data_IF_781882522406
#
_entry.id   IF_781882522406
#
_cell.length_a   1.000
_cell.length_b   1.000
_cell.length_c   1.000
_cell.angle_alpha   90.00
_cell.angle_beta   90.00
_cell.angle_gamma   90.00
#
_symmetry.space_group_name_H-M   'P 1'
#
loop_
_entity.id
_entity.type
_entity.pdbx_description
1 polymer ?
#
# COMPACT_ATOMS: atom_id res chain seq x y z
N UNK A 1 6.61 33.03 -6.39
CA UNK A 1 7.56 32.24 -6.17
C UNK A 1 7.38 31.53 -5.20
N UNK A 2 7.15 30.17 -4.26
CA UNK A 2 6.92 30.04 -3.23
C UNK A 2 7.65 29.99 -2.40
N UNK A 3 7.59 30.42 -0.76
CA UNK A 3 8.64 30.05 -0.11
C UNK A 3 9.25 28.90 0.48
N UNK A 4 8.94 27.67 -0.29
CA UNK A 4 9.19 25.93 -0.31
C UNK A 4 11.12 26.53 -0.89
N UNK A 5 11.58 25.83 0.48
CA UNK A 5 13.27 26.15 0.30
C UNK A 5 13.64 24.48 -0.86
N UNK A 6 12.71 23.64 -0.83
CA UNK A 6 13.55 22.12 -1.44
C UNK A 6 12.79 22.73 -2.74
N UNK A 7 11.74 23.82 -3.33
CA UNK A 7 11.19 23.99 -4.70
C UNK A 7 12.16 25.33 -5.41
N UNK A 8 12.52 26.01 -4.39
CA UNK A 8 13.63 26.99 -4.97
C UNK A 8 14.89 26.60 -4.81
N UNK A 9 15.29 25.22 -4.16
CA UNK A 9 16.74 24.88 -4.64
C UNK A 9 16.60 24.20 -6.00
N UNK A 10 15.45 23.38 -6.27
CA UNK A 10 15.22 22.47 -7.33
C UNK A 10 15.43 23.71 -8.75
N UNK A 11 14.67 24.40 -8.53
CA UNK A 11 14.56 25.77 -9.86
C UNK A 11 16.13 26.47 -9.57
N UNK A 12 16.43 26.72 -8.78
CA UNK A 12 18.11 27.33 -8.45
C UNK A 12 19.10 26.42 -9.61
N UNK A 13 19.09 25.59 -8.89
CA UNK A 13 20.07 24.37 -9.66
C UNK A 13 19.77 24.13 -11.17
N UNK A 14 18.57 24.24 -11.61
CA UNK A 14 18.47 23.99 -12.90
C UNK A 14 18.48 25.27 -13.62
N UNK A 15 18.09 26.70 -13.26
CA UNK A 15 18.88 27.69 -14.02
C UNK A 15 19.95 27.94 -13.88
N UNK A 16 20.78 27.51 -13.00
CA UNK A 16 22.26 27.66 -12.68
C UNK A 16 23.15 27.03 -13.82
N UNK A 17 22.30 25.75 -14.50
CA UNK A 17 22.74 25.13 -15.21
C UNK A 17 22.07 24.82 -16.46
N UNK A 18 21.01 25.71 -17.38
CA UNK A 18 20.30 25.54 -18.01
C UNK A 18 21.47 25.52 -19.04
N UNK A 19 22.20 26.15 -19.56
CA UNK A 19 23.06 26.35 -20.58
C UNK A 19 23.86 25.48 -21.05
N UNK A 20 23.67 24.24 -19.83
CA UNK A 20 24.87 23.08 -20.09
C UNK A 20 23.99 22.04 -20.77
N UNK A 21 24.50 21.59 -22.02
CA UNK A 21 24.28 20.33 -22.83
C UNK A 21 23.42 19.09 -22.15
N UNK A 22 22.89 18.53 -23.65
CA UNK A 22 21.44 17.46 -23.19
C UNK A 22 22.70 15.94 -22.49
N UNK A 23 24.01 16.11 -22.55
CA UNK A 23 24.74 14.90 -22.50
C UNK A 23 25.14 14.86 -20.57
N UNK A 24 24.75 16.52 -20.20
CA UNK A 24 25.28 16.72 -19.12
C UNK A 24 23.76 16.17 -18.02
N UNK A 25 22.83 16.63 -18.76
CA UNK A 25 21.17 16.37 -18.17
C UNK A 25 21.07 14.75 -17.81
N UNK A 26 21.57 13.61 -18.96
CA UNK A 26 21.31 12.58 -19.06
C UNK A 26 22.37 11.72 -17.93
N UNK A 27 23.77 12.11 -18.38
CA UNK A 27 24.15 11.33 -17.74
C UNK A 27 24.81 12.00 -15.79
N UNK A 28 25.02 13.39 -15.65
CA UNK A 28 24.97 14.25 -14.61
C UNK A 28 23.82 14.53 -13.83
N UNK A 29 22.97 15.48 -14.40
CA UNK A 29 22.62 16.60 -14.09
C UNK A 29 21.24 15.69 -13.32
N UNK A 30 20.37 14.55 -13.86
CA UNK A 30 19.79 13.97 -13.23
C UNK A 30 19.72 13.72 -11.79
N UNK A 31 21.23 13.12 -11.81
CA UNK A 31 21.74 12.26 -10.42
C UNK A 31 21.42 13.60 -9.38
N UNK A 32 21.69 14.95 -9.51
CA UNK A 32 21.62 16.02 -8.81
C UNK A 32 20.33 16.30 -8.78
N UNK A 33 19.37 16.24 -9.54
CA UNK A 33 18.65 16.11 -9.52
C UNK A 33 17.33 15.78 -8.51
N UNK A 34 17.97 14.66 -8.52
CA UNK A 34 17.24 13.66 -7.73
C UNK A 34 17.57 13.32 -6.33
N UNK A 35 19.12 13.63 -6.01
CA UNK A 35 19.33 13.82 -4.54
C UNK A 35 18.72 15.29 -3.82
N UNK A 36 18.42 16.40 -4.78
CA UNK A 36 17.45 17.40 -4.32
C UNK A 36 15.94 16.93 -3.91
N UNK A 37 15.74 15.64 -5.27
CA UNK A 37 14.27 15.46 -4.91
C UNK A 37 14.13 14.33 -4.04
N UNK A 38 14.97 13.57 -3.61
CA UNK A 38 14.65 12.53 -2.12
C UNK A 38 14.24 13.36 -0.98
N UNK A 39 14.27 14.71 -0.51
CA UNK A 39 14.36 15.40 0.25
C UNK A 39 12.69 15.74 0.38
N UNK A 40 11.99 15.83 -0.92
CA UNK A 40 10.61 16.12 -0.87
C UNK A 40 9.80 15.10 -0.30
N UNK A 41 8.74 16.12 1.01
CA UNK A 41 7.71 15.50 1.44
C UNK A 41 6.26 15.67 0.81
N UNK A 42 5.62 15.18 1.30
CA UNK A 42 3.99 14.93 0.33
C UNK A 42 3.72 16.69 0.20
N UNK A 43 4.19 17.69 1.06
CA UNK A 43 3.72 18.64 0.82
C UNK A 43 4.60 19.88 -0.25
N UNK A 44 5.67 19.31 -0.08
CA UNK A 44 7.02 19.78 -1.09
C UNK A 44 5.91 19.29 -2.66
N UNK A 45 5.61 18.39 -2.63
CA UNK A 45 5.48 17.82 -4.04
C UNK A 45 3.74 18.71 -4.45
N UNK A 46 2.82 18.94 -3.52
CA UNK A 46 1.56 19.63 -3.95
C UNK A 46 2.31 21.33 -4.04
N UNK A 47 2.93 21.95 -3.35
CA UNK A 47 3.62 22.90 -3.78
C UNK A 47 4.39 23.04 -5.05
N UNK A 48 5.17 22.09 -5.32
CA UNK A 48 5.50 21.86 -6.91
C UNK A 48 4.62 21.94 -7.76
N UNK A 49 3.57 20.70 -7.88
CA UNK A 49 1.84 21.18 -8.61
C UNK A 49 1.58 22.63 -9.10
N UNK A 50 1.78 23.24 -8.24
CA UNK A 50 1.01 24.56 -8.18
C UNK A 50 2.39 25.78 -8.80
N UNK A 51 3.67 25.32 -8.51
CA UNK A 51 4.72 26.01 -9.09
C UNK A 51 5.46 25.75 -10.23
N UNK A 52 5.45 24.93 -10.75
CA UNK A 52 6.01 24.28 -12.33
C UNK A 52 4.97 25.05 -13.40
N UNK A 53 3.61 25.44 -13.35
CA UNK A 53 2.90 26.01 -13.99
C UNK A 53 3.72 27.22 -14.03
N UNK A 54 4.26 28.07 -13.73
CA UNK A 54 5.21 29.64 -13.53
C UNK A 54 6.30 29.52 -13.83
N UNK A 55 7.08 28.39 -14.30
CA UNK A 55 8.45 28.13 -14.68
C UNK A 55 8.35 28.10 -15.85
N UNK A 56 9.13 28.74 -16.95
CA UNK A 56 9.62 28.49 -18.30
C UNK A 56 9.70 27.29 -18.64
N UNK A 57 9.22 26.96 -19.99
CA UNK A 57 8.98 25.47 -20.64
C UNK A 57 10.31 24.33 -20.78
N UNK A 58 11.30 25.31 -21.15
CA UNK A 58 12.94 24.74 -20.92
C UNK A 58 12.91 24.26 -20.02
N UNK A 59 12.78 24.72 -18.03
CA UNK A 59 13.14 24.27 -17.16
C UNK A 59 11.79 23.19 -16.86
N UNK A 60 11.32 23.23 -16.94
CA UNK A 60 10.37 21.26 -17.16
C UNK A 60 10.85 20.67 -17.91
N UNK A 61 10.95 20.92 -19.52
CA UNK A 61 11.86 19.66 -19.74
C UNK A 61 13.33 19.38 -19.40
N UNK A 62 13.90 20.18 -18.73
CA UNK A 62 14.77 19.51 -17.99
C UNK A 62 14.62 18.70 -16.80
N UNK A 63 13.64 18.71 -16.02
CA UNK A 63 13.22 18.32 -14.99
C UNK A 63 12.33 16.86 -15.23
N UNK A 64 11.77 17.04 -16.65
CA UNK A 64 11.07 15.72 -17.30
C UNK A 64 11.82 14.87 -18.08
N UNK A 65 13.56 15.17 -18.34
CA UNK A 65 14.02 14.23 -18.63
C UNK A 65 14.84 13.43 -17.52
N UNK A 66 15.61 14.70 -16.50
CA UNK A 66 15.66 14.45 -15.55
C UNK A 66 14.99 13.15 -14.44
N UNK A 67 13.60 13.24 -14.25
CA UNK A 67 12.81 12.18 -13.89
C UNK A 67 12.62 10.91 -14.68
N UNK A 68 12.58 11.13 -15.65
CA UNK A 68 12.43 9.95 -17.08
C UNK A 68 13.98 8.97 -16.81
N UNK A 69 15.40 9.64 -15.99
CA UNK A 69 16.96 9.37 -16.54
C UNK A 69 17.27 8.77 -15.38
N UNK A 70 16.42 9.52 -14.23
CA UNK A 70 17.58 10.12 -13.34
C UNK A 70 17.37 8.83 -11.98
N UNK A 71 16.14 7.94 -12.33
CA UNK A 71 15.72 6.89 -11.68
C UNK A 71 17.51 6.00 -10.90
N UNK A 72 17.72 6.30 -9.59
CA UNK A 72 18.77 4.96 -8.49
C UNK A 72 17.95 4.30 -7.24
N UNK A 73 16.80 5.12 -7.13
CA UNK A 73 16.18 4.21 -5.84
C UNK A 73 14.78 3.94 -5.32
N UNK A 74 13.84 3.45 -4.63
CA UNK A 74 13.02 3.26 -4.87
C UNK A 74 12.02 3.99 -3.92
N UNK A 75 12.41 5.05 -3.07
CA UNK A 75 11.89 6.39 -2.33
C UNK A 75 11.85 7.55 -3.20
N UNK A 76 12.48 7.35 -4.11
CA UNK A 76 12.81 8.87 -5.41
C UNK A 76 11.79 7.95 -6.39
N UNK A 77 11.83 7.41 -6.83
CA UNK A 77 10.54 6.53 -8.01
C UNK A 77 9.30 6.67 -7.74
N UNK A 78 8.81 6.18 -6.37
CA UNK A 78 7.15 6.63 -6.25
C UNK A 78 6.92 8.31 -6.60
N UNK A 79 7.87 8.81 -6.02
CA UNK A 79 7.51 10.50 -5.95
C UNK A 79 7.88 11.08 -7.77
N UNK A 80 9.22 10.53 -8.54
CA UNK A 80 9.10 10.44 -9.72
C UNK A 80 7.97 10.42 -10.81
N UNK A 81 7.75 8.70 -10.02
CA UNK A 81 6.64 8.68 -11.41
C UNK A 81 5.02 9.51 -10.70
N UNK A 82 4.67 9.54 -9.43
CA UNK A 82 3.82 10.44 -9.53
C UNK A 82 3.78 11.58 -10.37
N UNK A 83 4.86 12.33 -9.54
CA UNK A 83 4.79 13.77 -10.81
C UNK A 83 4.61 14.06 -12.15
N UNK A 84 5.27 12.98 -13.04
CA UNK A 84 5.42 12.45 -14.20
C UNK A 84 3.74 12.16 -14.56
N UNK A 85 3.12 11.32 -13.82
CA UNK A 85 1.72 11.39 -13.99
C UNK A 85 0.93 12.55 -14.15
N UNK A 86 1.34 13.37 -12.79
CA UNK A 86 0.53 14.67 -12.96
C UNK A 86 1.04 15.81 -13.98
N UNK A 87 2.18 15.77 -14.09
CA UNK A 87 2.90 16.18 -15.45
C UNK A 87 2.11 16.00 -17.13
N UNK A 88 1.71 14.58 -17.53
CA UNK A 88 1.13 13.97 -18.42
C UNK A 88 0.21 14.40 -18.21
N UNK A 89 -0.83 14.67 -17.19
CA UNK A 89 -2.26 15.07 -17.39
C UNK A 89 -2.87 16.23 -17.27
N UNK A 90 -1.30 17.17 -17.09
CA UNK A 90 -1.58 18.53 -17.03
C UNK A 90 -1.16 19.73 -17.72
N UNK A 91 -0.01 19.13 -18.16
CA UNK A 91 1.04 20.09 -19.35
C UNK A 91 -0.14 20.76 -20.38
N UNK A 92 0.21 21.57 -20.81
CA UNK A 92 -0.41 22.20 -22.19
C UNK A 92 0.40 22.33 -22.96
N UNK A 93 1.98 21.89 -23.25
CA UNK A 93 2.52 21.62 -24.49
C UNK A 93 2.26 20.23 -25.16
N UNK A 94 2.03 19.75 -25.60
CA UNK A 94 1.46 18.27 -26.13
C UNK A 94 2.66 17.94 -26.63
N UNK A 95 4.16 18.51 -27.40
CA UNK A 95 5.20 17.87 -27.56
C UNK A 95 5.94 17.12 -26.19
N UNK A 96 6.07 18.23 -24.89
CA UNK A 96 6.21 16.84 -23.84
C UNK A 96 5.16 16.10 -22.95
N UNK A 97 4.05 16.22 -23.05
CA UNK A 97 2.91 15.06 -22.99
C UNK A 97 3.44 13.62 -23.60
N UNK A 98 3.42 14.28 -24.99
CA UNK A 98 3.83 12.95 -25.50
C UNK A 98 5.43 12.43 -25.52
N UNK A 99 6.23 13.06 -25.10
CA UNK A 99 7.78 12.73 -24.63
C UNK A 99 7.36 11.97 -23.53
N UNK A 100 6.70 12.63 -22.10
CA UNK A 100 6.74 11.74 -20.95
C UNK A 100 5.91 9.86 -21.52
N UNK A 101 4.80 10.08 -22.29
CA UNK A 101 3.76 9.22 -22.71
C UNK A 101 4.97 8.10 -23.26
N UNK A 102 6.04 8.50 -24.31
CA UNK A 102 6.62 7.45 -24.91
C UNK A 102 7.81 7.06 -23.82
N UNK A 103 8.37 7.86 -23.36
CA UNK A 103 9.45 7.64 -22.01
C UNK A 103 9.51 7.28 -20.83
N UNK A 104 8.29 7.87 -20.41
CA UNK A 104 8.10 7.52 -19.11
C UNK A 104 6.94 7.19 -18.57
N UNK A 105 6.23 5.79 -19.60
CA UNK A 105 5.12 5.18 -18.83
C UNK A 105 5.46 3.85 -18.40
N UNK A 106 6.17 3.48 -18.95
CA UNK A 106 6.82 2.42 -17.78
C UNK A 106 7.11 2.79 -16.39
N UNK A 107 8.06 3.97 -16.20
CA UNK A 107 7.70 4.60 -15.19
C UNK A 107 6.57 4.51 -13.99
N UNK A 108 5.63 5.29 -14.94
CA UNK A 108 4.10 5.83 -14.40
C UNK A 108 3.59 4.09 -14.19
N UNK A 109 3.73 3.25 -14.67
CA UNK A 109 2.89 2.03 -14.54
C UNK A 109 3.56 1.02 -13.41
N UNK A 110 5.26 0.90 -13.37
CA UNK A 110 6.09 0.67 -12.28
C UNK A 110 5.94 1.07 -10.68
N UNK A 111 5.24 2.63 -10.58
CA UNK A 111 5.63 3.33 -9.18
C UNK A 111 4.28 2.86 -8.56
N UNK A 112 4.00 3.57 -7.48
CA UNK A 112 3.01 3.26 -6.57
C UNK A 112 1.34 3.91 -7.03
N UNK A 113 0.88 3.20 -6.35
CA UNK A 113 -1.01 3.65 -7.08
C UNK A 113 -1.19 5.56 -7.24
N UNK A 114 -1.87 5.57 -8.42
CA UNK A 114 -2.01 7.04 -8.61
C UNK A 114 -3.16 7.42 -8.22
N UNK A 115 -3.86 8.81 -7.92
CA UNK A 115 -4.94 9.64 -8.24
C UNK A 115 -5.69 9.17 -9.70
N UNK A 116 -7.00 7.99 -9.61
CA UNK A 116 -7.91 7.98 -10.50
C UNK A 116 -8.14 9.01 -11.37
N UNK A 117 -8.16 10.09 -10.94
CA UNK A 117 -8.88 11.23 -11.89
C UNK A 117 -7.75 11.86 -12.52
N UNK A 118 -6.42 12.03 -12.06
CA UNK A 118 -5.33 12.42 -13.00
C UNK A 118 -4.74 11.00 -14.16
N UNK A 119 -5.30 10.19 -13.86
CA UNK A 119 -5.18 9.00 -14.97
C UNK A 119 -6.43 9.44 -16.00
N UNK A 120 -7.86 9.40 -15.47
CA UNK A 120 -8.85 9.24 -16.25
C UNK A 120 -8.61 11.00 -17.72
N UNK A 121 -8.01 11.79 -17.03
CA UNK A 121 -7.69 12.88 -17.34
C UNK A 121 -6.57 12.89 -18.59
N UNK A 122 -5.30 11.83 -18.53
CA UNK A 122 -4.61 11.15 -19.41
C UNK A 122 -5.62 10.55 -20.45
N UNK A 123 -6.01 9.52 -20.38
CA UNK A 123 -6.58 8.55 -20.80
C UNK A 123 -7.67 9.37 -21.86
N UNK A 124 -8.73 10.63 -21.60
CA UNK A 124 -9.29 11.13 -22.33
C UNK A 124 -8.74 11.97 -23.55
N UNK A 125 -7.45 12.48 -23.26
CA UNK A 125 -6.63 13.29 -24.02
C UNK A 125 -5.92 11.80 -24.71
N UNK A 126 -5.31 10.94 -24.18
CA UNK A 126 -4.96 10.01 -25.52
C UNK A 126 -6.40 9.65 -26.44
N UNK A 127 -7.47 9.52 -26.22
CA UNK A 127 -8.70 9.12 -26.92
C UNK A 127 -9.09 10.10 -27.79
N UNK A 128 -9.21 11.05 -27.30
CA UNK A 128 -9.55 12.78 -27.60
C UNK A 128 -8.46 12.61 -29.41
N UNK A 129 -7.23 12.41 -29.05
CA UNK A 129 -6.09 12.16 -30.20
C UNK A 129 -6.09 11.37 -30.29
N UNK A 130 -6.51 10.35 -30.32
CA UNK A 130 -6.52 8.84 -31.39
C UNK A 130 -4.99 8.20 -31.06
N UNK A 131 -4.43 8.31 -29.66
CA UNK A 131 -3.10 8.25 -29.46
C UNK A 131 -2.80 6.60 -29.57
N UNK A 132 -3.89 6.31 -28.80
CA UNK A 132 -4.22 4.64 -28.76
C UNK A 132 -4.31 3.75 -30.06
N UNK A 133 -4.94 4.96 -30.76
CA UNK A 133 -4.99 4.19 -32.64
C UNK A 133 -3.65 4.04 -33.45
N UNK A 134 -2.78 4.96 -32.96
CA UNK A 134 -1.28 4.85 -33.70
C UNK A 134 -0.35 3.78 -33.11
N UNK A 135 -0.02 3.17 -34.12
CA UNK A 135 1.21 1.63 -33.98
C UNK A 135 2.36 2.03 -32.37
N UNK A 136 3.21 3.49 -32.70
CA UNK A 136 3.99 4.13 -31.76
C UNK A 136 3.72 4.05 -30.94
N UNK A 137 2.42 5.07 -30.44
CA UNK A 137 1.75 4.98 -28.97
C UNK A 137 1.38 3.99 -28.23
N UNK A 138 0.56 3.02 -29.02
CA UNK A 138 -0.37 1.81 -28.23
C UNK A 138 0.42 1.09 -26.94
N UNK A 139 1.24 0.95 -27.08
CA UNK A 139 2.18 0.43 -26.27
C UNK A 139 2.13 0.87 -25.14
N UNK A 140 2.38 2.01 -25.08
CA UNK A 140 2.60 3.14 -24.33
C UNK A 140 1.21 3.84 -23.44
N UNK A 141 0.00 4.00 -24.31
CA UNK A 141 -1.29 3.49 -24.34
C UNK A 141 -2.02 2.91 -22.81
N UNK A 142 -1.51 1.69 -23.53
CA UNK A 142 -1.43 0.29 -22.87
C UNK A 142 -1.64 0.32 -21.35
N UNK A 143 -0.10 0.69 -21.26
CA UNK A 143 0.28 0.71 -19.62
C UNK A 143 -0.14 1.67 -18.74
N UNK A 144 -0.81 3.20 -19.53
CA UNK A 144 -1.65 3.87 -18.57
C UNK A 144 -2.83 3.50 -18.59
N UNK A 145 -3.26 2.50 -19.13
CA UNK A 145 -4.94 2.04 -19.01
C UNK A 145 -4.57 0.88 -17.91
N UNK A 146 -3.25 0.27 -18.01
CA UNK A 146 -3.00 -1.09 -16.79
C UNK A 146 -3.05 -0.14 -15.33
N UNK A 147 -2.22 0.83 -15.47
CA UNK A 147 -1.98 1.83 -14.49
C UNK A 147 -3.11 2.48 -13.64
N UNK A 148 -4.54 2.81 -14.31
CA UNK A 148 -5.57 3.03 -14.22
C UNK A 148 -6.29 1.81 -13.19
N UNK A 149 -6.30 1.15 -13.98
CA UNK A 149 -7.08 -0.28 -13.42
C UNK A 149 -6.31 -0.84 -11.47
N UNK A 150 -5.09 -0.84 -11.93
CA UNK A 150 -4.42 -1.50 -10.45
C UNK A 150 -4.64 -0.37 -9.68
N UNK A 151 -4.98 1.44 -10.07
CA UNK A 151 -5.34 2.22 -8.86
C UNK A 151 -6.99 1.75 -8.89
N UNK A 152 -7.62 1.83 -9.41
CA UNK A 152 -8.96 1.37 -8.91
C UNK A 152 -9.00 0.92 -8.07
N UNK A 153 -8.18 -1.05 -8.49
CA UNK A 153 -8.37 -2.09 -7.49
C UNK A 153 -7.72 -1.40 -6.30
N UNK A 154 -6.61 -0.94 -6.49
CA UNK A 154 -5.73 -0.23 -4.75
C UNK A 154 -7.34 0.73 -4.34
N UNK A 155 -7.69 1.52 -4.23
CA UNK A 155 -8.45 2.31 -4.14
C UNK A 155 -9.67 1.19 -3.51
N UNK A 156 -10.13 0.77 -4.39
CA UNK A 156 -11.28 -0.18 -3.94
C UNK A 156 -10.67 -0.91 -2.67
N UNK A 157 -9.52 -1.50 -2.67
CA UNK A 157 -9.40 -1.96 -1.46
C UNK A 157 -8.94 -1.24 -0.09
N UNK A 158 -8.61 -0.17 -0.52
CA UNK A 158 -7.92 0.60 0.56
C UNK A 158 -9.59 1.21 1.57
N UNK A 159 -10.64 1.52 0.44
CA UNK A 159 -11.70 1.58 1.06
C UNK A 159 -12.34 0.70 2.08
N UNK A 160 -12.40 -0.33 1.72
CA UNK A 160 -12.35 -1.69 2.03
C UNK A 160 -12.01 -1.95 3.55
N UNK A 161 -10.77 -1.55 3.34
CA UNK A 161 -9.79 -1.69 4.70
C UNK A 161 -10.23 -0.64 5.87
N UNK A 162 -10.68 0.21 5.12
CA UNK A 162 -10.84 1.69 5.86
C UNK A 162 -11.98 1.76 6.76
N UNK A 163 -13.50 1.05 5.94
CA UNK A 163 -14.80 0.51 6.41
C UNK A 163 -14.52 0.01 7.74
N UNK A 164 -13.65 -1.71 7.22
CA UNK A 164 -13.56 -2.79 8.24
C UNK A 164 -12.95 -1.49 9.56
N UNK A 165 -11.68 -0.82 9.39
CA UNK A 165 -11.34 -0.32 10.40
C UNK A 165 -11.76 1.08 11.24
N UNK A 166 -12.94 1.14 10.37
CA UNK A 166 -13.54 2.55 10.89
C UNK A 166 -14.44 1.94 12.25
N UNK A 167 -15.48 0.50 11.57
CA UNK A 167 -16.05 -0.54 11.87
C UNK A 167 -15.41 -0.88 13.57
N UNK A 168 -14.57 -1.66 13.55
CA UNK A 168 -13.40 -2.18 14.22
C UNK A 168 -13.30 -1.23 15.29
N UNK A 169 -13.02 0.19 15.13
CA UNK A 169 -12.85 1.51 15.75
C UNK A 169 -14.18 1.78 16.59
N UNK A 170 -15.43 1.95 15.46
CA UNK A 170 -16.43 2.18 16.31
C UNK A 170 -16.91 0.72 17.65
N UNK A 171 -16.62 -0.19 17.48
CA UNK A 171 -16.72 -1.59 18.64
C UNK A 171 -15.41 -1.20 19.41
N UNK A 172 -14.40 -0.54 19.54
CA UNK A 172 -13.39 -0.31 21.19
C UNK A 172 -13.85 0.47 21.87
N UNK A 173 -15.23 1.35 21.26
CA UNK A 173 -15.52 2.30 21.96
C UNK A 173 -17.19 1.72 23.01
N UNK A 174 -17.33 0.78 22.14
CA UNK A 174 -18.80 0.10 22.42
C UNK A 174 -18.44 -0.94 23.66
N UNK A 175 -17.43 -1.79 23.14
CA UNK A 175 -17.24 -2.87 24.39
C UNK A 175 -16.65 -2.65 25.36
N UNK A 176 -15.96 -1.51 25.16
CA UNK A 176 -15.44 -1.14 26.62
C UNK A 176 -16.74 -0.23 27.92
N UNK A 177 -17.75 -0.39 26.99
CA UNK A 177 -19.22 0.13 27.93
C UNK A 177 -19.89 -1.66 28.08
N UNK A 178 -19.73 -2.54 27.45
CA UNK A 178 -20.59 -4.17 27.81
C UNK A 178 -19.62 -4.91 27.68
N UNK A 179 -19.96 -5.97 28.53
CA UNK A 179 -19.37 -7.49 28.30
C UNK A 179 -20.26 -8.50 27.63
N UNK A 180 -21.50 -7.85 26.91
CA UNK A 180 -22.05 -8.81 26.08
C UNK A 180 -22.75 -8.50 25.04
N UNK A 181 -22.87 -9.15 23.82
CA UNK A 181 -23.60 -8.68 23.08
C UNK A 181 -23.58 -9.42 21.54
N UNK A 182 -24.38 -10.51 21.03
CA UNK A 182 -24.77 -10.98 20.14
C UNK A 182 -25.24 -10.19 19.37
N UNK A 183 -24.50 -10.08 17.69
CA UNK A 183 -25.33 -8.98 16.90
C UNK A 183 -24.33 -7.91 16.99
N UNK A 184 -23.78 -7.41 17.61
CA UNK A 184 -22.70 -6.04 17.89
C UNK A 184 -21.44 -6.08 16.46
N UNK A 185 -20.78 -7.86 16.56
CA UNK A 185 -19.84 -7.66 15.35
C UNK A 185 -20.56 -7.96 13.57
N UNK A 186 -21.68 -7.83 13.58
CA UNK A 186 -22.67 -8.52 12.34
C UNK A 186 -22.07 -7.32 11.58
N UNK A 187 -21.81 -6.55 11.64
CA UNK A 187 -21.48 -5.56 10.66
C UNK A 187 -19.86 -5.86 10.26
N UNK A 188 -18.71 -6.01 10.98
CA UNK A 188 -17.56 -6.62 10.73
C UNK A 188 -17.49 -7.42 9.72
N UNK A 189 -18.51 -8.65 10.48
CA UNK A 189 -18.58 -9.76 9.38
C UNK A 189 -19.19 -9.50 8.04
N UNK A 190 -20.03 -8.78 8.09
CA UNK A 190 -20.58 -8.28 6.70
C UNK A 190 -19.76 -7.68 5.44
N UNK A 191 -18.56 -6.87 6.61
CA UNK A 191 -18.02 -6.38 5.30
C UNK A 191 -16.66 -7.13 5.42
N UNK A 192 -16.36 -8.19 6.10
CA UNK A 192 -15.17 -9.21 5.87
C UNK A 192 -16.09 -10.80 4.49
N UNK A 193 -17.06 -10.61 4.89
CA UNK A 193 -17.56 -11.17 3.53
C UNK A 193 -17.83 -10.87 2.25
N UNK A 194 -17.28 -9.31 2.02
CA UNK A 194 -16.90 -9.15 0.95
C UNK A 194 -15.52 -9.05 0.40
N UNK A 195 -14.66 -9.58 1.30
CA UNK A 195 -13.21 -9.58 0.77
C UNK A 195 -12.96 -10.39 0.26
N UNK A 196 -11.77 -10.35 -0.80
CA UNK A 196 -11.37 -11.19 -1.88
C UNK A 196 -10.02 -11.67 -1.16
N UNK A 197 -8.85 -13.38 -1.97
CA UNK A 197 -8.05 -13.43 -1.80
C UNK A 197 -7.19 -11.86 -1.52
N UNK A 198 -7.33 -11.14 -2.67
CA UNK A 198 -6.31 -10.10 -2.62
C UNK A 198 -6.65 -8.83 -1.76
N UNK A 199 -7.86 -8.56 -1.25
CA UNK A 199 -8.64 -8.20 -0.83
C UNK A 199 -7.66 -8.21 1.18
N UNK A 200 -7.45 -9.70 1.15
CA UNK A 200 -7.12 -10.06 2.53
C UNK A 200 -5.20 -10.09 2.56
N UNK A 201 -4.59 -10.13 1.19
CA UNK A 201 -3.12 -9.85 1.26
C UNK A 201 -2.83 -8.51 1.64
N UNK A 202 -3.98 -7.30 1.12
CA UNK A 202 -3.98 -6.27 1.52
C UNK A 202 -3.88 -5.29 2.86
N UNK A 203 -4.95 -6.09 3.74
CA UNK A 203 -5.52 -6.05 4.89
C UNK A 203 -3.90 -6.89 6.03
N UNK A 204 -3.72 -7.86 6.22
CA UNK A 204 -2.38 -8.41 6.17
C UNK A 204 -1.24 -7.29 6.69
N UNK A 205 -0.95 -6.26 5.51
CA UNK A 205 -0.05 -5.57 5.67
C UNK A 205 -0.71 -4.60 6.46
N UNK A 206 -1.88 -3.72 6.25
CA UNK A 206 -2.36 -2.92 7.03
C UNK A 206 -2.19 -3.29 8.54
N UNK A 207 -2.52 -4.05 8.86
CA UNK A 207 -2.94 -4.58 10.34
C UNK A 207 -1.40 -4.06 11.22
N UNK A 208 -0.62 -4.48 10.62
CA UNK A 208 0.71 -3.66 11.23
C UNK A 208 0.50 -2.35 11.62
N UNK A 209 -0.23 -1.26 11.21
CA UNK A 209 -0.51 0.03 11.11
C UNK A 209 -1.52 0.59 12.66
N UNK A 210 -2.10 -0.92 12.75
CA UNK A 210 -3.22 -0.86 13.68
C UNK A 210 -2.71 -0.76 15.29
N UNK A 211 -3.56 -0.48 16.18
CA UNK A 211 -3.35 -0.21 17.60
C UNK A 211 -3.40 -1.14 17.93
N UNK A 212 -3.20 -2.08 19.05
CA UNK A 212 -3.24 -3.11 19.97
C UNK A 212 -4.92 -3.26 20.09
N UNK A 213 -5.61 -2.09 20.80
CA UNK A 213 -7.03 -2.57 20.77
C UNK A 213 -7.96 -2.80 19.87
N UNK A 214 -7.35 -2.12 18.68
CA UNK A 214 -8.59 -2.45 17.28
C UNK A 214 -8.13 -4.15 16.64
N UNK A 215 -6.87 -4.33 16.86
CA UNK A 215 -6.67 -5.63 16.44
C UNK A 215 -7.29 -6.76 18.25
N UNK A 216 -7.54 -6.35 18.97
CA UNK A 216 -7.97 -7.65 19.76
C UNK A 216 -9.30 -7.36 19.48
N UNK A 217 -10.37 -6.24 18.80
CA UNK A 217 -11.34 -6.53 18.66
C UNK A 217 -11.76 -7.08 17.45
N UNK A 218 -10.83 -6.53 16.51
CA UNK A 218 -10.26 -7.72 15.13
C UNK A 218 -10.25 -9.38 15.17
N UNK A 219 -9.30 -9.83 16.18
CA UNK A 219 -9.51 -11.12 16.58
C UNK A 219 -10.85 -11.92 17.19
N UNK A 220 -11.63 -10.89 18.23
CA UNK A 220 -13.04 -11.39 18.49
C UNK A 220 -13.53 -11.35 17.36
N UNK A 221 -13.62 -10.58 16.20
CA UNK A 221 -14.85 -10.52 15.12
C UNK A 221 -14.36 -12.11 14.51
N UNK A 222 -13.23 -12.47 14.39
CA UNK A 222 -12.37 -14.09 13.79
C UNK A 222 -12.68 -15.09 14.36
N UNK A 223 -12.72 -14.79 16.26
CA UNK A 223 -12.78 -15.95 17.09
C UNK A 223 -13.65 -16.90 16.81
N UNK A 224 -15.04 -16.46 16.05
CA UNK A 224 -16.68 -17.00 16.24
C UNK A 224 -16.60 -18.07 15.15
N UNK A 225 -15.19 -17.72 14.24
CA UNK A 225 -15.22 -18.64 12.54
C UNK A 225 -16.36 -18.47 11.99
N UNK A 226 -15.91 -18.63 10.43
CA UNK A 226 -17.30 -18.82 9.39
C UNK A 226 -17.45 -17.34 9.34
N UNK A 227 -16.63 -16.20 8.91
CA UNK A 227 -17.04 -14.89 9.31
C UNK A 227 -17.40 -14.23 7.73
N UNK A 228 -16.62 -14.92 7.05
CA UNK A 228 -16.49 -14.62 5.76
C UNK A 228 -16.93 -15.43 4.84
N UNK A 229 -17.45 -16.55 5.15
CA UNK A 229 -18.05 -17.98 4.36
C UNK A 229 -16.88 -18.92 4.22
N UNK A 230 -15.12 -18.49 4.50
CA UNK A 230 -13.83 -19.12 3.86
C UNK A 230 -13.63 -19.22 5.37
N UNK A 231 -13.88 -20.14 5.84
CA UNK A 231 -12.90 -20.29 7.55
C UNK A 231 -11.33 -20.75 7.21
N UNK A 232 -11.05 -21.01 6.22
CA UNK A 232 -9.51 -21.12 5.68
C UNK A 232 -8.79 -19.64 6.42
N UNK A 233 -9.06 -18.88 5.57
CA UNK A 233 -8.67 -17.25 5.63
C UNK A 233 -9.27 -16.76 7.11
N UNK A 234 -10.13 -16.84 7.36
CA UNK A 234 -10.27 -16.64 9.31
C UNK A 234 -9.40 -16.80 10.28
N UNK A 235 -9.42 -18.73 10.18
CA UNK A 235 -8.45 -19.08 10.71
C UNK A 235 -7.24 -18.03 10.77
N UNK A 236 -6.73 -18.67 9.29
CA UNK A 236 -5.60 -17.62 9.22
C UNK A 236 -5.43 -16.12 9.94
N UNK A 237 -6.35 -15.88 9.68
CA UNK A 237 -6.17 -13.82 10.34
C UNK A 237 -6.08 -13.91 11.80
N UNK A 238 -6.74 -15.11 12.42
CA UNK A 238 -7.10 -15.17 13.41
C UNK A 238 -5.30 -15.44 14.09
N UNK A 239 -5.09 -16.52 13.27
CA UNK A 239 -3.38 -17.40 14.23
C UNK A 239 -2.65 -16.20 13.97
N UNK A 240 -2.60 -15.34 12.42
CA UNK A 240 -1.99 -14.05 12.40
C UNK A 240 -2.15 -12.91 13.71
N UNK A 241 -3.36 -12.91 13.85
CA UNK A 241 -3.76 -11.90 15.16
C UNK A 241 -3.07 -12.41 16.09
N UNK A 242 -3.01 -13.29 16.45
CA UNK A 242 -2.09 -14.32 17.41
C UNK A 242 -1.07 -13.96 17.71
N UNK A 243 -0.27 -14.07 16.59
CA UNK A 243 1.54 -13.69 16.54
C UNK A 243 1.91 -11.95 16.55
N UNK A 244 1.03 -11.18 16.05
CA UNK A 244 0.57 -9.53 16.28
C UNK A 244 0.69 -9.41 17.55
N UNK A 245 -0.37 -9.79 18.18
CA UNK A 245 -0.80 -8.93 19.49
C UNK A 245 0.63 -8.94 20.49
N UNK A 246 0.42 -8.38 21.17
CA UNK A 246 1.25 -8.23 22.75
C UNK A 246 0.69 -9.45 23.05
N UNK A 247 1.84 -10.04 24.14
CA UNK A 247 1.87 -11.13 25.07
C UNK A 247 0.50 -11.46 25.98
N UNK A 248 0.19 -10.08 26.66
CA UNK A 248 -0.82 -9.60 27.41
C UNK A 248 -2.35 -10.17 26.55
N UNK A 249 -2.37 -10.09 25.52
CA UNK A 249 -3.69 -10.41 24.89
C UNK A 249 -3.81 -11.40 23.97
N UNK A 250 -2.57 -11.55 23.51
CA UNK A 250 -2.21 -13.41 22.67
C UNK A 250 -2.98 -14.23 23.85
N UNK A 251 -2.68 -13.96 25.38
CA UNK A 251 -3.10 -15.11 26.39
C UNK A 251 -4.32 -15.09 26.55
N UNK A 252 -5.19 -14.28 26.00
CA UNK A 252 -6.63 -14.27 25.91
C UNK A 252 -7.08 -14.91 24.95
N UNK A 253 -6.76 -15.32 23.96
CA UNK A 253 -6.73 -15.50 22.50
C UNK A 253 -6.68 -17.18 22.26
N UNK A 254 -5.68 -17.36 23.26
CA UNK A 254 -5.80 -19.19 23.35
C UNK A 254 -6.82 -19.91 24.03
N UNK A 255 -7.53 -18.66 24.59
CA UNK A 255 -8.94 -19.51 25.09
C UNK A 255 -10.16 -20.32 23.66
N UNK A 256 -10.11 -18.87 22.80
CA UNK A 256 -10.61 -19.45 21.86
C UNK A 256 -9.60 -19.81 20.46
N UNK A 257 -8.78 -20.06 20.55
CA UNK A 257 -8.05 -20.90 19.84
C UNK A 257 -8.75 -22.36 19.19
N UNK A 258 -9.45 -23.04 20.14
CA UNK A 258 -10.05 -24.34 19.63
C UNK A 258 -10.62 -24.32 18.40
N UNK A 259 -11.60 -23.70 17.94
CA UNK A 259 -12.03 -23.48 16.03
C UNK A 259 -10.86 -23.43 14.91
N UNK A 260 -9.96 -22.56 15.56
CA UNK A 260 -8.65 -22.32 14.79
C UNK A 260 -8.04 -23.37 13.90
N UNK A 261 -7.54 -25.19 15.36
CA UNK A 261 -7.36 -25.61 14.78
C UNK A 261 -8.55 -27.30 13.74
N UNK A 262 -9.57 -27.19 13.93
CA UNK A 262 -10.63 -28.09 12.98
C UNK A 262 -10.87 -27.94 11.70
N UNK A 263 -10.42 -28.74 11.17
CA UNK A 263 -10.80 -29.46 9.64
C UNK A 263 -10.10 -29.04 8.68
N UNK A 264 -9.47 -28.07 8.55
CA UNK A 264 -8.21 -26.88 8.05
C UNK A 264 -6.74 -27.23 7.60
N UNK A 265 -5.95 -26.80 6.35
CA UNK A 265 -4.72 -26.95 6.35
C UNK A 265 -4.34 -25.36 6.61
N UNK A 266 -3.20 -25.10 7.50
CA UNK A 266 -3.31 -24.11 7.95
C UNK A 266 -1.42 -23.74 7.31
N UNK A 267 -0.95 -22.35 6.87
CA UNK A 267 0.29 -22.17 6.53
C UNK A 267 1.37 -22.22 7.53
N UNK A 268 2.32 -23.31 7.20
CA UNK A 268 2.89 -23.70 8.28
C UNK A 268 4.41 -23.03 8.36
N UNK A 269 4.47 -21.63 7.61
CA UNK A 269 4.93 -20.49 7.92
C UNK A 269 4.20 -19.80 9.60
N UNK A 270 3.05 -19.86 9.19
CA UNK A 270 2.26 -19.06 10.39
C UNK A 270 2.07 -20.10 11.72
N UNK A 271 2.06 -21.61 11.61
CA UNK A 271 2.26 -22.31 12.55
C UNK A 271 3.72 -22.23 13.43
N UNK A 272 4.50 -22.34 12.60
CA UNK A 272 6.06 -21.77 13.37
C UNK A 272 6.03 -20.29 13.95
N UNK A 273 5.59 -19.29 13.79
CA UNK A 273 5.07 -18.07 14.33
C UNK A 273 4.56 -18.13 15.45
N UNK A 274 3.62 -19.00 15.68
CA UNK A 274 2.66 -19.68 16.86
C UNK A 274 3.40 -20.34 17.76
N UNK A 275 4.46 -21.02 17.53
CA UNK A 275 5.18 -21.93 17.99
C UNK A 275 5.91 -21.04 18.75
N UNK A 276 6.88 -20.36 18.15
CA UNK A 276 7.52 -19.43 18.73
C UNK A 276 6.66 -17.81 19.99
N UNK A 277 5.44 -18.10 19.52
CA UNK A 277 4.78 -16.97 20.30
C UNK A 277 4.40 -18.20 21.77
N UNK A 278 4.05 -18.98 21.35
CA UNK A 278 3.92 -19.96 22.91
C UNK A 278 5.17 -20.00 23.38
N UNK A 279 6.64 -19.97 23.03
CA UNK A 279 7.66 -20.33 23.56
C UNK A 279 7.77 -19.03 24.43
N UNK A 280 7.36 -18.15 24.08
CA UNK A 280 7.77 -16.86 24.72
C UNK A 280 6.67 -16.59 25.73
N UNK A 281 5.67 -16.93 25.87
CA UNK A 281 4.27 -16.73 26.45
C UNK A 281 4.95 -17.93 27.59
N UNK A 282 5.36 -18.80 27.70
CA UNK A 282 5.97 -19.67 28.87
C UNK A 282 7.36 -19.80 29.37
N UNK A 283 8.02 -18.71 28.67
CA UNK A 283 9.02 -18.03 29.06
C UNK A 283 9.28 -17.46 30.24
N UNK A 284 8.17 -16.02 29.85
CA UNK A 284 7.15 -15.21 30.72
C UNK A 284 6.17 -15.82 31.57
N UNK A 285 6.48 -16.82 31.74
CA UNK A 285 4.71 -17.18 32.82
C UNK A 285 3.57 -16.92 32.25
N UNK A 286 3.38 -16.42 31.53
CA UNK A 286 2.36 -16.40 31.25
C UNK A 286 1.21 -17.27 30.96
N UNK A 287 1.87 -18.61 30.61
CA UNK A 287 0.54 -19.58 30.21
C UNK A 287 1.53 -20.70 31.26
N UNK A 288 0.41 -21.71 31.32
CA UNK A 288 0.88 -23.09 32.14
C UNK A 288 1.47 -24.28 31.39
N UNK A 289 2.58 -24.71 31.98
CA UNK A 289 3.47 -25.58 31.32
C UNK A 289 2.04 -26.70 30.37
N UNK A 290 0.87 -27.08 30.89
CA UNK A 290 -0.24 -27.68 30.37
C UNK A 290 -0.18 -27.49 29.44
N UNK A 291 -1.24 -26.17 29.79
CA UNK A 291 -1.41 -25.31 28.26
C UNK A 291 -0.60 -25.11 27.42
N UNK A 292 0.56 -25.09 27.56
CA UNK A 292 1.39 -24.74 26.85
C UNK A 292 1.97 -26.21 25.44
N UNK A 293 2.04 -27.42 26.27
CA UNK A 293 2.04 -28.85 25.94
C UNK A 293 0.93 -28.88 24.84
N UNK A 294 -0.05 -28.66 25.70
CA UNK A 294 -1.50 -29.26 24.44
C UNK A 294 -0.97 -27.90 23.29
N UNK A 295 -1.52 -27.00 23.29
CA UNK A 295 -0.98 -26.38 22.17
C UNK A 295 0.08 -26.65 21.13
N UNK A 296 1.18 -26.71 21.44
CA UNK A 296 2.41 -26.91 21.34
C UNK A 296 1.94 -28.43 20.41
N UNK A 297 1.20 -29.71 21.33
CA UNK A 297 1.19 -30.83 20.29
C UNK A 297 0.25 -30.83 19.22
N UNK A 298 -1.04 -29.64 19.28
CA UNK A 298 -2.29 -29.51 18.22
C UNK A 298 -0.98 -29.20 16.89
N UNK A 299 -0.38 -27.62 16.95
CA UNK A 299 0.58 -27.22 15.92
C UNK A 299 1.32 -28.56 15.41
N UNK A 300 2.28 -28.93 16.30
CA UNK A 300 2.54 -30.10 15.82
C UNK A 300 1.82 -31.45 14.73
N UNK A 301 1.32 -31.37 15.26
CA UNK A 301 0.24 -32.43 14.10
C UNK A 301 -0.33 -31.65 13.11
N UNK A 302 -0.86 -30.24 13.29
CA UNK A 302 -1.08 -29.96 12.17
C UNK A 302 0.16 -29.30 10.91
N UNK A 303 1.37 -29.24 11.42
CA UNK A 303 2.79 -29.24 10.67
C UNK A 303 3.23 -30.35 10.04
N UNK A 304 2.79 -31.90 10.51
CA UNK A 304 2.53 -32.76 10.10
C UNK A 304 1.80 -32.98 8.36
N UNK A 305 0.66 -32.15 8.32
CA UNK A 305 0.05 -32.13 7.32
C UNK A 305 0.17 -31.32 6.32
N UNK A 306 1.17 -30.60 6.21
CA UNK A 306 1.96 -29.59 5.11
C UNK A 306 2.62 -30.44 4.48
N UNK A 307 3.32 -31.55 4.70
CA UNK A 307 4.40 -32.04 4.37
C UNK A 307 3.48 -33.43 3.29
#
# INVERSE_FOLDING_TARGET
MTENFQIKSLHKFITENRDVDSDYWYFSGNIDIIKIFKNFTHNDLKDLEKEYVKWDIEYVEILIDCFIYGYFDEITFSKQSYFLTFLLANLKNEDERLNILENASDVILKGNSKPTELLNSIIDWIEINKYNEIPYYHSQCLKIYETREKSIETSRMKLKINELKNEIFSLTKLMRAFDEIDGIQDTATNILKTFNNVDFQYLKLDLLLWSNDELEILAKVFSRGDVNGNLIDDNYFFGYLFVLLPISISTILLEDMFYFFENQKIDCGLLQQMKNKLNELIAKKYIESDIYEYWTKKIIEKQKTCC
#
